data_IF_188244748765
#
_entry.id   IF_188244748765
#
_cell.length_a   1.000
_cell.length_b   1.000
_cell.length_c   1.000
_cell.angle_alpha   90.00
_cell.angle_beta   90.00
_cell.angle_gamma   90.00
#
_symmetry.space_group_name_H-M   'P 1'
#
loop_
_entity.id
_entity.type
_entity.pdbx_description
1 polymer ?
#
# COMPACT_ATOMS: atom_id res chain seq x y z
N UNK A 1 4.85 -88.96 8.84
CA UNK A 1 4.78 -87.66 9.42
C UNK A 1 5.14 -86.35 8.81
N UNK A 2 4.30 -85.35 8.64
CA UNK A 2 3.95 -84.86 7.85
C UNK A 2 5.37 -83.39 7.61
N UNK A 3 4.86 -83.02 6.32
CA UNK A 3 5.65 -81.44 6.02
C UNK A 3 6.05 -81.76 4.74
N UNK A 4 4.98 -81.40 3.37
CA UNK A 4 5.52 -80.80 2.38
C UNK A 4 4.55 -79.48 2.42
N UNK A 5 5.29 -78.69 2.13
CA UNK A 5 5.20 -76.88 1.86
C UNK A 5 5.69 -76.53 0.94
N UNK A 6 4.75 -76.16 -0.29
CA UNK A 6 5.23 -75.56 -1.77
C UNK A 6 5.33 -74.18 -1.89
N UNK A 7 6.49 -73.28 -2.52
CA UNK A 7 6.67 -71.88 -2.51
C UNK A 7 4.93 -71.09 -2.93
N UNK A 8 5.14 -69.84 -2.35
CA UNK A 8 3.72 -69.00 -3.07
C UNK A 8 4.12 -68.18 -3.75
N UNK A 9 2.60 -68.81 -4.56
CA UNK A 9 2.43 -67.85 -6.17
C UNK A 9 2.35 -66.48 -5.81
N UNK A 10 3.30 -65.79 -6.44
CA UNK A 10 2.74 -64.32 -6.52
C UNK A 10 1.84 -63.94 -7.17
N UNK A 11 0.83 -63.01 -6.96
CA UNK A 11 -0.16 -63.03 -7.71
C UNK A 11 -0.18 -61.68 -8.47
N UNK A 12 -0.75 -61.57 -9.74
CA UNK A 12 -0.23 -60.07 -10.67
C UNK A 12 -1.46 -59.44 -10.06
N UNK A 13 -1.08 -58.33 -10.21
CA UNK A 13 -1.84 -56.46 -9.92
C UNK A 13 -3.00 -56.55 -10.73
N UNK A 14 -4.15 -56.56 -9.85
CA UNK A 14 -5.36 -56.00 -11.11
C UNK A 14 -5.27 -54.91 -11.71
N UNK A 15 -5.15 -54.62 -12.62
CA UNK A 15 -5.35 -53.23 -13.74
C UNK A 15 -6.58 -52.36 -13.10
N UNK A 16 -6.14 -51.47 -12.63
CA UNK A 16 -6.93 -50.10 -12.46
C UNK A 16 -7.67 -49.72 -13.71
N UNK A 17 -9.13 -50.14 -13.66
CA UNK A 17 -9.91 -49.56 -14.48
C UNK A 17 -9.84 -48.52 -15.05
N UNK A 18 -9.56 -48.22 -16.74
CA UNK A 18 -9.85 -47.06 -17.25
C UNK A 18 -10.79 -46.38 -17.43
N UNK A 19 -10.91 -45.18 -16.43
CA UNK A 19 -12.29 -43.99 -16.46
C UNK A 19 -12.49 -44.03 -18.46
N UNK A 20 -13.81 -44.00 -18.92
CA UNK A 20 -14.04 -43.65 -19.86
C UNK A 20 -13.26 -42.31 -20.35
N UNK A 21 -12.66 -42.21 -21.55
CA UNK A 21 -12.34 -40.75 -22.10
C UNK A 21 -13.68 -40.14 -22.28
N UNK A 22 -13.33 -38.78 -21.74
CA UNK A 22 -14.84 -37.87 -21.84
C UNK A 22 -14.26 -37.39 -23.89
N UNK A 23 -15.24 -37.51 -23.78
CA UNK A 23 -15.29 -36.83 -25.51
C UNK A 23 -15.69 -35.39 -25.30
N UNK A 24 -14.59 -34.95 -26.71
CA UNK A 24 -14.53 -33.27 -26.33
C UNK A 24 -16.04 -32.77 -27.08
N UNK A 25 -15.70 -31.65 -25.57
CA UNK A 25 -17.13 -30.83 -25.77
C UNK A 25 -17.06 -29.77 -27.04
N UNK A 26 -18.16 -29.73 -27.80
CA UNK A 26 -18.26 -29.30 -28.84
C UNK A 26 -17.90 -27.16 -28.42
N UNK A 27 -17.65 -26.88 -29.49
CA UNK A 27 -17.64 -25.37 -29.26
C UNK A 27 -18.67 -24.37 -29.07
N UNK A 28 -19.17 -23.97 -27.63
CA UNK A 28 -19.82 -23.40 -27.78
C UNK A 28 -19.97 -21.94 -28.71
N UNK A 29 -20.72 -21.57 -29.30
CA UNK A 29 -20.50 -20.52 -30.36
C UNK A 29 -21.02 -19.44 -29.73
N UNK A 30 -19.77 -18.35 -28.98
CA UNK A 30 -19.47 -17.04 -28.78
C UNK A 30 -20.60 -15.96 -29.18
N UNK A 31 -21.56 -15.74 -28.85
CA UNK A 31 -22.45 -14.68 -29.58
C UNK A 31 -22.14 -13.19 -29.11
N UNK A 32 -21.14 -12.88 -30.03
CA UNK A 32 -21.20 -11.64 -30.15
C UNK A 32 -21.90 -10.44 -30.18
N UNK A 33 -22.12 -10.03 -28.40
CA UNK A 33 -22.93 -8.61 -28.54
C UNK A 33 -22.20 -7.23 -29.13
N UNK A 34 -22.33 -7.46 -30.23
CA UNK A 34 -21.76 -6.33 -30.75
C UNK A 34 -22.79 -4.83 -29.76
N UNK A 35 -21.56 -4.42 -28.93
CA UNK A 35 -22.37 -3.35 -27.93
C UNK A 35 -21.76 -2.06 -29.27
N UNK A 36 -22.83 -1.59 -29.46
CA UNK A 36 -22.26 0.12 -30.02
C UNK A 36 -21.33 0.80 -29.30
N UNK A 37 -20.75 1.92 -29.92
CA UNK A 37 -20.15 2.49 -29.34
C UNK A 37 -20.92 3.88 -28.71
N UNK A 38 -20.61 4.20 -27.14
CA UNK A 38 -21.64 5.33 -26.91
C UNK A 38 -21.18 6.41 -27.71
N UNK A 39 -21.91 7.85 -27.89
CA UNK A 39 -21.76 8.54 -28.41
C UNK A 39 -20.30 9.46 -27.84
N UNK A 40 -19.20 9.80 -28.51
CA UNK A 40 -18.51 10.88 -27.61
C UNK A 40 -19.15 11.97 -27.26
N UNK A 41 -19.37 12.29 -26.02
CA UNK A 41 -19.58 13.99 -25.22
C UNK A 41 -17.91 14.56 -25.58
N UNK A 42 -18.12 15.10 -27.01
CA UNK A 42 -17.17 16.10 -26.97
C UNK A 42 -16.98 17.31 -25.58
N UNK A 43 -15.89 16.88 -25.02
CA UNK A 43 -15.34 17.89 -24.14
C UNK A 43 -14.70 19.12 -25.08
N UNK A 44 -15.55 20.37 -25.23
CA UNK A 44 -15.37 21.39 -25.46
C UNK A 44 -14.37 22.39 -24.94
N UNK A 45 -12.72 22.00 -25.05
CA UNK A 45 -12.17 22.98 -24.51
C UNK A 45 -12.35 24.57 -24.83
N UNK A 46 -12.93 25.32 -23.99
CA UNK A 46 -13.31 26.67 -24.11
C UNK A 46 -11.70 27.04 -24.21
N UNK A 47 -11.10 27.23 -25.93
CA UNK A 47 -9.40 27.86 -25.44
C UNK A 47 -10.12 29.32 -25.64
N UNK A 48 -9.88 30.34 -24.32
CA UNK A 48 -10.47 31.51 -24.35
C UNK A 48 -9.28 32.23 -25.24
N UNK A 49 -9.74 32.83 -26.19
CA UNK A 49 -8.48 33.76 -27.14
C UNK A 49 -7.57 34.90 -26.08
N UNK A 50 -6.49 35.23 -26.56
CA UNK A 50 -6.01 36.68 -25.63
C UNK A 50 -6.61 37.71 -25.76
N UNK A 51 -6.53 38.06 -24.46
CA UNK A 51 -7.25 40.09 -24.84
C UNK A 51 -6.36 40.53 -24.53
N UNK A 52 -6.63 41.70 -25.33
CA UNK A 52 -5.38 42.60 -25.82
C UNK A 52 -5.48 43.49 -24.70
N UNK A 53 -4.53 44.01 -23.72
CA UNK A 53 -3.88 44.85 -23.31
C UNK A 53 -4.50 45.75 -22.01
N UNK A 54 -3.55 45.61 -20.82
CA UNK A 54 -4.04 46.80 -19.80
C UNK A 54 -2.50 46.70 -19.01
N UNK A 55 -2.05 47.27 -19.13
CA UNK A 55 -0.41 47.89 -18.32
C UNK A 55 -0.96 48.20 -17.07
N UNK A 56 -0.62 47.37 -15.99
CA UNK A 56 -0.58 47.52 -15.24
C UNK A 56 1.42 47.56 -14.47
N UNK A 57 1.72 48.47 -13.40
CA UNK A 57 3.06 49.08 -12.98
C UNK A 57 3.81 47.68 -12.40
N UNK A 58 5.10 47.73 -12.97
CA UNK A 58 5.99 46.47 -12.01
C UNK A 58 6.26 47.10 -10.84
N UNK A 59 5.41 46.45 -9.91
CA UNK A 59 5.99 45.81 -7.97
C UNK A 59 6.88 45.62 -8.05
N UNK A 60 8.10 45.61 -7.80
CA UNK A 60 9.89 45.04 -7.29
C UNK A 60 9.43 44.18 -6.50
N UNK A 61 9.44 42.59 -7.08
CA UNK A 61 8.78 41.42 -6.05
C UNK A 61 10.99 40.71 -6.08
N UNK A 62 10.46 41.04 -4.83
CA UNK A 62 12.12 40.30 -4.25
C UNK A 62 12.00 39.16 -3.97
N UNK A 63 12.97 38.43 -4.63
CA UNK A 63 13.39 37.01 -4.78
C UNK A 63 13.31 36.11 -3.29
N UNK A 64 11.75 35.33 -3.50
CA UNK A 64 11.28 34.08 -2.02
C UNK A 64 12.44 33.22 -2.62
N UNK A 65 13.32 33.72 -1.69
CA UNK A 65 14.40 32.28 -0.98
C UNK A 65 13.67 31.22 -0.72
N UNK A 66 14.02 29.73 -1.39
CA UNK A 66 13.49 28.79 -1.10
C UNK A 66 14.67 28.09 -0.37
N UNK A 67 14.48 28.04 1.21
CA UNK A 67 15.69 27.65 2.24
C UNK A 67 15.02 26.24 1.66
N UNK A 68 15.63 25.07 0.93
CA UNK A 68 15.52 23.93 1.25
C UNK A 68 16.49 23.35 2.14
N UNK A 69 16.19 23.26 3.43
CA UNK A 69 16.53 22.41 4.55
C UNK A 69 16.39 21.30 3.65
N UNK A 70 17.67 21.18 3.60
CA UNK A 70 18.26 19.64 3.82
C UNK A 70 17.90 18.71 5.25
N UNK A 71 16.83 18.00 5.05
CA UNK A 71 17.16 17.55 6.65
C UNK A 71 17.59 16.53 6.65
N UNK A 72 18.98 16.82 7.69
CA UNK A 72 19.86 15.99 7.94
C UNK A 72 19.40 15.48 9.29
N UNK A 73 18.74 14.36 9.01
CA UNK A 73 18.08 13.28 10.21
C UNK A 73 19.29 12.76 11.05
N UNK A 74 20.13 13.81 11.68
CA UNK A 74 20.48 13.44 12.99
C UNK A 74 19.94 13.74 13.78
N UNK A 75 20.20 12.56 14.90
CA UNK A 75 19.73 12.34 16.35
C UNK A 75 18.57 12.37 16.77
N UNK A 76 17.53 11.37 17.18
CA UNK A 76 16.47 10.84 18.01
C UNK A 76 15.03 10.80 17.23
N UNK A 77 15.54 10.05 16.30
CA UNK A 77 14.07 9.65 15.48
C UNK A 77 14.08 8.33 15.88
N UNK A 78 12.66 7.35 16.58
CA UNK A 78 12.52 6.49 17.15
C UNK A 78 11.71 5.75 15.91
N UNK A 79 12.52 5.10 15.21
CA UNK A 79 12.05 3.88 14.06
C UNK A 79 11.03 3.11 14.91
N UNK A 80 9.73 2.66 14.13
CA UNK A 80 8.79 1.72 14.65
C UNK A 80 8.73 0.77 13.93
N UNK A 81 8.86 0.66 12.60
CA UNK A 81 9.32 -0.42 11.67
C UNK A 81 9.52 -0.02 10.45
N UNK A 82 10.71 -1.06 9.88
CA UNK A 82 11.00 -1.34 8.69
C UNK A 82 10.50 -2.61 8.24
N UNK A 83 9.39 -2.28 6.86
CA UNK A 83 8.76 -3.60 6.31
C UNK A 83 9.25 -3.69 4.82
N UNK A 84 9.89 -4.19 4.15
CA UNK A 84 9.81 -4.90 3.08
C UNK A 84 8.95 -5.10 2.11
N UNK A 85 8.55 -4.67 1.40
CA UNK A 85 7.11 -4.73 0.27
C UNK A 85 7.69 -5.11 -1.10
N UNK A 86 7.49 -6.04 -1.64
CA UNK A 86 7.49 -6.16 -3.41
C UNK A 86 6.20 -5.76 -3.96
N UNK A 87 6.67 -4.58 -5.20
CA UNK A 87 5.80 -3.88 -5.86
C UNK A 87 4.69 -4.84 -6.69
N UNK A 88 3.71 -5.15 -6.96
CA UNK A 88 2.95 -6.08 -7.71
C UNK A 88 2.26 -4.95 -9.28
N UNK A 89 2.34 -5.86 -9.67
CA UNK A 89 2.68 -5.51 -11.30
C UNK A 89 1.03 -4.68 -11.28
N UNK A 90 -0.32 -5.34 -10.82
CA UNK A 90 -1.80 -4.79 -10.40
C UNK A 90 -1.44 -3.37 -9.72
N UNK A 91 -0.36 -3.34 -8.91
CA UNK A 91 -0.72 -1.49 -8.60
C UNK A 91 0.17 -0.42 -9.53
N UNK A 92 0.34 -0.64 -11.03
CA UNK A 92 0.70 -0.06 -11.67
C UNK A 92 -0.78 0.77 -12.06
N UNK A 93 -0.68 1.61 -12.53
CA UNK A 93 -1.73 2.37 -13.59
C UNK A 93 -1.36 2.43 -15.27
N UNK A 94 -2.32 3.07 -15.99
CA UNK A 94 -1.98 3.31 -17.49
C UNK A 94 -0.76 4.27 -17.46
N UNK A 95 0.24 4.98 -16.59
CA UNK A 95 1.09 5.42 -16.74
C UNK A 95 2.85 4.77 -16.10
N UNK A 96 2.54 3.54 -16.05
CA UNK A 96 3.35 2.66 -16.20
C UNK A 96 4.33 2.88 -14.67
N UNK A 97 3.75 3.30 -13.77
CA UNK A 97 3.84 3.28 -12.46
C UNK A 97 3.39 3.31 -11.46
N UNK A 98 3.78 2.69 -10.18
CA UNK A 98 2.64 2.72 -8.58
C UNK A 98 1.86 3.78 -8.98
N UNK A 99 0.45 3.48 -8.74
CA UNK A 99 -0.47 4.44 -8.72
C UNK A 99 -0.77 4.96 -7.67
N UNK A 100 -0.85 6.34 -7.28
CA UNK A 100 -0.82 7.17 -6.54
C UNK A 100 -1.56 6.71 -5.07
N UNK A 101 -2.62 6.29 -5.14
CA UNK A 101 -3.65 5.37 -4.14
C UNK A 101 -2.80 4.40 -3.60
N UNK A 102 -1.95 3.63 -4.39
CA UNK A 102 -1.30 2.68 -3.60
C UNK A 102 -0.50 2.08 -2.75
N UNK A 103 0.37 3.72 -2.79
CA UNK A 103 1.44 4.67 -1.95
C UNK A 103 0.62 4.20 -0.10
N UNK A 104 -0.98 4.88 -0.35
CA UNK A 104 -1.50 4.63 1.10
C UNK A 104 -1.50 3.05 1.64
N UNK A 105 -2.23 2.37 0.73
CA UNK A 105 -2.25 0.57 1.02
C UNK A 105 -0.77 0.24 1.31
N UNK A 106 0.10 0.85 1.15
CA UNK A 106 1.79 0.43 1.33
C UNK A 106 1.29 0.79 2.53
N UNK A 107 1.09 2.07 2.86
CA UNK A 107 1.70 2.67 4.55
C UNK A 107 0.36 1.56 5.39
N UNK A 108 -0.57 1.53 4.92
CA UNK A 108 -1.85 1.01 6.11
C UNK A 108 -0.98 -0.62 6.02
N UNK A 109 -0.40 -1.30 5.50
CA UNK A 109 0.19 -2.63 5.67
C UNK A 109 1.36 -2.29 6.57
N UNK A 110 1.82 -1.30 6.33
CA UNK A 110 3.31 -1.17 7.31
C UNK A 110 2.77 -0.78 8.75
N UNK A 111 1.56 0.12 8.53
CA UNK A 111 1.29 0.71 9.55
C UNK A 111 0.56 -1.27 10.81
N UNK A 112 0.02 -1.89 10.38
CA UNK A 112 -1.01 -2.95 10.42
C UNK A 112 0.31 -4.14 10.81
N UNK A 113 1.46 -4.03 10.47
CA UNK A 113 2.70 -5.22 10.77
C UNK A 113 3.07 -4.21 12.08
N UNK A 114 3.40 -2.78 12.12
CA UNK A 114 3.72 -2.63 13.42
C UNK A 114 2.56 -2.69 14.58
N UNK A 115 1.37 -2.05 14.13
CA UNK A 115 0.72 -2.50 15.21
C UNK A 115 0.63 -3.84 16.07
N UNK A 116 0.73 -5.16 14.90
CA UNK A 116 0.93 -6.36 15.24
C UNK A 116 2.04 -6.90 16.07
N UNK A 117 3.43 -5.72 16.82
CA UNK A 117 4.15 -5.92 17.15
C UNK A 117 3.62 -5.22 18.21
N UNK A 118 2.78 -4.60 18.54
CA UNK A 118 2.64 -3.91 19.71
C UNK A 118 1.82 -4.67 20.84
N UNK A 119 1.95 -4.61 21.95
CA UNK A 119 0.75 -5.94 22.93
C UNK A 119 -0.27 -5.42 22.78
N UNK A 120 -1.33 -6.14 22.50
CA UNK A 120 -2.64 -5.93 22.25
C UNK A 120 -2.86 -5.22 20.75
N UNK A 121 -1.87 -5.18 19.80
CA UNK A 121 -2.40 -4.96 18.86
C UNK A 121 -2.11 -3.70 18.58
N UNK A 122 -2.45 -2.74 19.30
CA UNK A 122 -2.80 -1.17 19.54
C UNK A 122 -4.20 -1.31 20.20
N UNK A 123 -4.91 -2.37 20.39
CA UNK A 123 -6.51 -2.26 20.22
C UNK A 123 -6.84 -2.61 21.63
N UNK A 124 -7.69 -1.47 22.08
CA UNK A 124 -8.16 -1.86 23.41
C UNK A 124 -9.80 -2.37 22.89
N UNK A 125 -10.65 -2.86 23.82
CA UNK A 125 -11.91 -3.22 23.49
C UNK A 125 -12.77 -2.25 23.47
N UNK A 126 -12.10 -1.09 24.22
CA UNK A 126 -13.51 0.30 24.18
C UNK A 126 -12.35 1.72 22.75
N UNK A 127 -11.32 0.99 22.39
CA UNK A 127 -10.39 2.57 22.01
C UNK A 127 -10.16 1.99 20.83
N UNK A 128 -10.57 2.31 19.68
CA UNK A 128 -10.13 2.28 18.31
C UNK A 128 -8.95 3.50 17.57
N UNK A 129 -7.90 3.06 16.67
CA UNK A 129 -6.88 4.16 16.28
C UNK A 129 -8.02 4.35 15.02
N UNK A 130 -7.92 5.45 14.07
CA UNK A 130 -8.47 5.85 13.15
C UNK A 130 -7.52 6.51 12.59
N UNK A 131 -7.26 6.52 10.83
CA UNK A 131 -6.71 8.24 10.16
C UNK A 131 -7.14 8.85 10.62
N UNK A 132 -6.96 10.11 10.46
CA UNK A 132 -7.34 11.75 11.20
C UNK A 132 -7.33 12.64 9.60
N UNK A 133 -5.59 12.70 9.20
CA UNK A 133 -4.78 12.99 7.75
C UNK A 133 -3.72 11.83 7.41
N UNK A 134 -3.36 11.95 6.39
CA UNK A 134 -2.66 11.58 5.48
C UNK A 134 -1.97 12.20 4.38
N UNK A 135 -0.56 12.81 5.05
CA UNK A 135 0.06 13.58 3.91
C UNK A 135 1.19 12.68 3.25
N UNK A 136 1.27 12.67 1.59
CA UNK A 136 2.15 12.13 0.97
C UNK A 136 3.14 12.74 0.21
N UNK A 137 3.93 13.10 -0.26
CA UNK A 137 5.10 13.72 -1.19
C UNK A 137 5.53 12.60 -1.92
N UNK A 138 5.11 12.40 -3.41
CA UNK A 138 5.88 11.89 -4.24
C UNK A 138 7.13 12.26 -5.01
N UNK A 139 8.38 11.38 -4.55
CA UNK A 139 9.67 12.19 -4.83
C UNK A 139 10.29 11.63 -6.15
N UNK A 140 9.95 10.76 -6.23
CA UNK A 140 10.15 9.26 -7.35
C UNK A 140 8.85 8.45 -7.82
N UNK A 141 8.84 8.42 -9.18
CA UNK A 141 7.66 7.48 -9.62
C UNK A 141 8.16 5.72 -8.70
N UNK A 142 7.60 4.69 -8.50
CA UNK A 142 8.24 3.28 -8.30
C UNK A 142 7.53 2.23 -9.47
N UNK A 143 8.05 1.92 -10.01
CA UNK A 143 8.77 1.13 -11.48
C UNK A 143 7.97 -0.80 -10.53
N UNK A 144 7.99 -1.65 -11.59
CA UNK A 144 7.45 -2.81 -11.50
C UNK A 144 8.64 -3.33 -12.21
N UNK A 145 9.91 -4.61 -11.52
CA UNK A 145 9.16 -5.02 -10.57
C UNK A 145 10.26 -4.91 -9.15
N UNK A 146 10.08 -3.67 -8.89
CA UNK A 146 11.13 -3.21 -7.92
C UNK A 146 10.56 -3.56 -6.50
N UNK A 147 11.39 -3.22 -5.64
CA UNK A 147 11.14 -3.68 -4.75
C UNK A 147 11.44 -2.81 -3.36
N UNK A 148 10.17 -2.24 -2.37
CA UNK A 148 10.11 -1.19 -1.42
C UNK A 148 10.10 -1.29 -0.03
N UNK A 149 11.54 -0.36 0.89
CA UNK A 149 11.04 -0.34 2.15
C UNK A 149 10.44 0.26 2.43
N UNK A 150 9.99 0.04 3.35
CA UNK A 150 8.88 1.15 4.12
C UNK A 150 9.41 1.33 5.37
N UNK A 151 9.66 2.57 5.84
CA UNK A 151 10.19 2.92 7.19
C UNK A 151 9.13 3.81 8.05
N UNK A 152 9.11 3.21 8.84
CA UNK A 152 7.82 4.56 9.96
C UNK A 152 8.58 4.76 11.29
N UNK A 153 8.25 6.30 10.98
CA UNK A 153 9.20 6.25 12.56
C UNK A 153 8.17 7.29 13.56
N UNK A 154 8.33 7.54 14.52
CA UNK A 154 7.46 8.86 15.36
C UNK A 154 8.01 10.14 15.31
N UNK A 155 7.09 10.57 14.91
CA UNK A 155 6.98 12.24 14.17
C UNK A 155 6.88 12.77 15.64
N UNK A 156 5.58 12.49 15.99
CA UNK A 156 5.22 13.01 17.31
C UNK A 156 4.17 12.42 17.74
N UNK A 157 5.03 12.35 19.24
CA UNK A 157 3.70 11.80 20.25
C UNK A 157 2.64 12.61 21.10
N UNK A 158 1.41 11.88 20.86
CA UNK A 158 0.42 13.31 21.82
C UNK A 158 -0.40 12.07 22.95
N UNK A 159 -1.63 13.09 23.40
CA UNK A 159 -2.05 12.33 24.62
C UNK A 159 -3.35 11.30 23.95
N UNK A 160 -3.95 11.68 22.88
CA UNK A 160 -4.80 10.85 21.97
C UNK A 160 -4.50 10.99 20.74
N UNK A 161 -3.48 11.33 19.62
CA UNK A 161 -2.27 11.17 18.71
C UNK A 161 -1.53 10.90 18.94
N UNK A 162 -0.87 9.85 17.18
CA UNK A 162 0.18 9.64 17.23
C UNK A 162 0.44 9.75 15.42
N UNK A 163 1.44 10.78 15.20
CA UNK A 163 1.88 11.48 14.24
C UNK A 163 3.04 10.39 13.56
N UNK A 164 2.58 9.41 12.65
CA UNK A 164 3.44 8.53 12.05
C UNK A 164 4.60 9.02 10.83
N UNK A 165 5.67 9.36 10.84
CA UNK A 165 6.00 10.06 9.84
C UNK A 165 7.00 8.73 8.95
N UNK A 166 7.11 8.51 7.57
CA UNK A 166 7.14 7.46 6.66
C UNK A 166 8.49 7.74 6.01
N UNK A 167 8.69 7.18 5.16
CA UNK A 167 10.07 7.09 3.87
C UNK A 167 9.51 5.84 3.05
N UNK A 168 9.39 5.85 2.36
CA UNK A 168 8.91 4.69 1.32
C UNK A 168 10.35 4.99 0.56
N UNK A 169 11.84 4.00 0.16
CA UNK A 169 12.72 4.25 -0.63
C UNK A 169 12.72 2.62 -0.95
N UNK A 170 13.70 2.69 -1.85
CA UNK A 170 14.11 1.56 -2.66
C UNK A 170 14.86 0.80 -1.50
N UNK A 171 14.55 -0.94 -1.84
CA UNK A 171 15.18 -1.76 -0.55
C UNK A 171 16.74 -1.95 -0.90
N UNK A 172 17.23 -2.04 -2.12
CA UNK A 172 18.33 -1.97 -2.68
C UNK A 172 19.46 -1.11 -1.99
N UNK A 173 18.53 0.41 -2.38
CA UNK A 173 19.49 1.37 -2.06
C UNK A 173 18.97 2.35 -1.48
N UNK A 174 18.12 2.89 -0.11
CA UNK A 174 17.81 3.53 0.83
C UNK A 174 17.99 5.10 0.70
N UNK A 175 19.15 5.40 -0.53
CA UNK A 175 18.92 6.77 -0.70
C UNK A 175 18.53 7.12 -1.98
N UNK A 176 17.69 6.52 -2.56
CA UNK A 176 16.64 6.39 -3.57
C UNK A 176 15.34 6.86 -2.92
N UNK A 177 14.81 7.98 -1.97
CA UNK A 177 13.31 7.99 -1.82
C UNK A 177 12.23 8.23 -2.79
N UNK A 178 11.03 7.47 -2.28
CA UNK A 178 10.02 7.46 -3.55
C UNK A 178 9.06 8.27 -2.70
N UNK A 179 8.90 8.26 -1.84
CA UNK A 179 8.00 8.73 -0.94
C UNK A 179 8.12 9.76 0.65
N UNK A 180 7.95 10.76 0.83
CA UNK A 180 7.96 10.82 2.46
C UNK A 180 6.50 11.55 3.02
N UNK A 181 6.59 11.43 3.94
CA UNK A 181 5.75 12.58 4.78
C UNK A 181 4.69 11.76 6.24
N UNK A 182 3.43 11.74 6.72
CA UNK A 182 3.57 11.48 7.45
C UNK A 182 1.60 11.23 7.48
N UNK A 183 1.64 10.39 8.30
CA UNK A 183 -0.05 9.56 9.17
C UNK A 183 -0.34 10.35 9.99
N UNK A 184 -1.45 10.76 10.28
CA UNK A 184 -2.14 11.05 11.81
C UNK A 184 -3.24 10.20 12.65
N UNK A 185 -2.66 9.44 13.24
CA UNK A 185 -3.81 8.49 13.89
C UNK A 185 -4.35 9.10 14.99
N UNK A 186 -5.67 8.80 15.12
CA UNK A 186 -5.98 9.38 16.81
C UNK A 186 -7.13 8.14 17.22
N UNK A 187 -6.87 7.80 18.41
CA UNK A 187 -7.75 6.98 19.14
C UNK A 187 -9.21 7.21 19.80
N UNK A 188 -9.69 6.88 19.28
CA UNK A 188 -11.12 7.01 19.57
C UNK A 188 -11.97 6.28 20.83
N UNK A 189 -13.07 6.47 21.09
CA UNK A 189 -13.87 5.71 21.74
C UNK A 189 -14.97 4.90 21.12
N UNK A 190 -14.91 3.75 20.61
CA UNK A 190 -15.94 3.28 19.75
C UNK A 190 -17.50 3.53 19.79
N UNK A 191 -17.61 3.28 21.16
CA UNK A 191 -19.50 3.76 21.62
C UNK A 191 -19.65 5.38 21.52
N UNK A 192 -18.96 6.68 21.78
CA UNK A 192 -19.48 7.38 21.77
C UNK A 192 -18.51 8.30 20.30
N UNK A 193 -17.66 7.75 19.88
CA UNK A 193 -16.62 8.45 18.52
C UNK A 193 -15.63 9.67 19.51
N UNK A 194 -15.94 10.09 20.67
CA UNK A 194 -14.84 10.68 21.41
C UNK A 194 -13.37 10.16 21.18
N UNK A 195 -12.55 11.51 20.88
CA UNK A 195 -11.07 11.43 21.16
C UNK A 195 -11.25 10.64 22.12
N UNK A 196 -9.92 9.76 22.82
CA UNK A 196 -9.63 9.00 23.79
C UNK A 196 -8.30 8.82 23.73
N UNK A 197 -7.32 8.43 24.93
CA UNK A 197 -6.08 8.39 25.36
C UNK A 197 -5.41 7.43 24.90
N UNK A 198 -4.32 7.04 23.91
CA UNK A 198 -3.53 6.01 23.72
C UNK A 198 -3.55 4.95 24.51
N UNK A 199 -3.52 3.65 24.48
CA UNK A 199 -3.31 2.68 24.91
C UNK A 199 -2.21 2.86 25.28
N UNK A 200 -1.93 2.44 26.37
CA UNK A 200 -0.42 2.49 27.38
C UNK A 200 0.68 1.29 26.44
N UNK A 201 0.08 0.25 26.01
CA UNK A 201 1.29 -0.32 25.06
C UNK A 201 1.46 0.27 24.07
N UNK A 202 0.57 1.60 23.42
CA UNK A 202 1.19 2.25 22.09
C UNK A 202 2.29 2.94 22.70
N UNK A 203 2.03 3.74 24.06
CA UNK A 203 2.64 5.11 23.97
C UNK A 203 3.59 4.29 24.46
N UNK A 204 3.94 3.37 25.00
CA UNK A 204 5.84 2.43 25.23
C UNK A 204 6.03 1.65 24.44
N UNK A 205 5.52 1.87 23.19
CA UNK A 205 6.66 1.34 21.70
C UNK A 205 6.67 2.26 21.24
N UNK A 206 6.10 3.48 21.20
CA UNK A 206 6.51 4.77 20.75
C UNK A 206 7.27 5.79 21.60
N UNK A 207 7.39 5.61 22.72
CA UNK A 207 8.76 6.14 23.81
C UNK A 207 10.37 5.52 23.86
#
# INVERSE_FOLDING_TARGET
>A
MAGSAAPAATAPATPLDAAPAAAPAAPVAATEAVVAPAPERAVTQQQRAPDSGKTTQRHDEKPRQQHGKRAQHGAGIQTLIRVPMPVRWRDLDAFNHVNNSKYLSYLEEARLQWMLTVPGQGLDEHVAPVVAAANLNYRRPIEWPNEVMIELFVERLGNTSLSIGHRIVDARDTSVLYCDGQVVMVWIDRGTGAAAPLPSAVRTACA
#
